data_IF_243434712354
#
_entry.id   IF_243434712354
#
_cell.length_a   1.000
_cell.length_b   1.000
_cell.length_c   1.000
_cell.angle_alpha   90.00
_cell.angle_beta   90.00
_cell.angle_gamma   90.00
#
_symmetry.space_group_name_H-M   'P 1'
#
loop_
_entity.id
_entity.type
_entity.pdbx_description
1 polymer ?
#
# COMPACT_ATOMS: atom_id res chain seq x y z
N UNK A 1 12.42 19.34 1.34
CA UNK A 1 11.37 19.94 0.27
C UNK A 1 10.30 18.93 -0.17
N UNK A 2 9.12 19.51 -0.01
CA UNK A 2 7.78 18.96 -0.79
C UNK A 2 7.77 18.08 -1.25
N UNK A 3 8.48 18.39 -2.64
CA UNK A 3 8.98 17.21 -3.76
C UNK A 3 9.08 15.43 -3.02
N UNK A 4 9.90 15.85 -2.13
CA UNK A 4 10.89 14.71 -1.54
C UNK A 4 9.90 13.64 -0.22
N UNK A 5 8.82 14.77 -0.23
CA UNK A 5 7.79 13.66 0.23
C UNK A 5 6.71 13.32 0.00
N UNK A 6 6.53 13.83 -1.59
CA UNK A 6 5.88 12.97 -2.72
C UNK A 6 6.69 11.62 -3.10
N UNK A 7 7.80 11.99 -3.50
CA UNK A 7 9.02 10.93 -3.63
C UNK A 7 8.73 9.41 -2.68
N UNK A 8 8.80 10.02 -1.43
CA UNK A 8 8.90 9.21 -0.49
C UNK A 8 7.67 8.43 -0.27
N UNK A 9 6.80 9.14 -0.05
CA UNK A 9 5.23 8.38 -0.09
C UNK A 9 4.88 7.41 -1.66
N UNK A 10 5.08 8.09 -2.58
CA UNK A 10 5.24 7.16 -4.15
C UNK A 10 5.92 5.88 -3.97
N UNK A 11 7.07 6.17 -3.08
CA UNK A 11 7.60 4.53 -2.79
C UNK A 11 7.15 3.87 -1.88
N UNK A 12 6.48 4.05 -0.66
CA UNK A 12 6.04 3.25 0.18
C UNK A 12 4.93 3.06 -0.41
N UNK A 13 3.68 3.60 -0.97
CA UNK A 13 2.94 3.04 -1.84
C UNK A 13 3.31 1.94 -2.41
N UNK A 14 3.89 1.88 -3.18
CA UNK A 14 5.07 0.73 -4.59
C UNK A 14 5.20 -0.42 -3.85
N UNK A 15 5.91 -0.27 -2.74
CA UNK A 15 6.12 -1.28 -1.74
C UNK A 15 4.91 -2.22 -1.00
N UNK A 16 4.12 -1.09 -0.62
CA UNK A 16 2.63 -1.42 -0.26
C UNK A 16 1.58 -2.43 -1.19
N UNK A 17 1.84 -1.96 -2.19
CA UNK A 17 1.34 -2.92 -3.29
C UNK A 17 1.77 -4.10 -3.43
N UNK A 18 3.29 -4.24 -3.95
CA UNK A 18 3.56 -4.97 -4.17
C UNK A 18 3.70 -6.03 -2.55
N UNK A 19 3.60 -5.87 -1.64
CA UNK A 19 3.52 -6.52 -0.37
C UNK A 19 1.98 -7.31 -0.20
N UNK A 20 1.18 -6.32 -0.84
CA UNK A 20 -0.39 -6.97 -1.08
C UNK A 20 -0.41 -7.89 -2.17
N UNK A 21 0.26 -7.64 -3.51
CA UNK A 21 0.15 -9.02 -4.32
C UNK A 21 0.75 -9.91 -3.46
N UNK A 22 2.23 -9.94 -2.92
CA UNK A 22 2.54 -11.19 -2.42
C UNK A 22 2.08 -12.35 -1.67
N UNK A 23 1.03 -11.65 -1.09
CA UNK A 23 -0.16 -11.70 0.53
C UNK A 23 -1.11 -12.77 -0.62
N UNK A 24 -1.24 -11.94 -1.58
CA UNK A 24 -2.70 -12.80 -2.25
C UNK A 24 -2.01 -13.69 -2.94
N UNK A 25 -1.02 -13.72 -3.55
CA UNK A 25 -0.29 -14.76 -4.51
C UNK A 25 0.00 -16.04 -3.58
N UNK A 26 0.45 -16.20 -2.26
CA UNK A 26 0.47 -17.01 -1.08
C UNK A 26 -0.93 -17.22 -0.35
N UNK A 27 -1.90 -16.69 0.02
CA UNK A 27 -3.08 -16.83 -0.16
C UNK A 27 -4.19 -18.12 -0.70
N UNK A 28 -3.47 -17.78 -2.03
CA UNK A 28 -4.48 -18.61 -3.07
C UNK A 28 -3.81 -20.38 -3.38
N UNK A 29 -2.16 -20.56 -2.69
CA UNK A 29 -2.12 -21.87 -2.07
C UNK A 29 -2.21 -22.49 -0.99
N UNK A 30 -3.00 -22.01 0.12
CA UNK A 30 -3.12 -22.17 1.55
C UNK A 30 -4.90 -22.62 1.15
N UNK A 31 -4.79 -24.07 2.49
CA UNK A 31 -6.22 -24.21 2.48
C UNK A 31 -6.65 -23.75 3.88
N UNK A 32 -5.72 -23.73 4.79
CA UNK A 32 -6.10 -23.22 6.35
C UNK A 32 -6.71 -21.72 6.37
N UNK A 33 -8.06 -22.19 6.63
CA UNK A 33 -9.13 -21.21 7.10
C UNK A 33 -8.34 -19.66 7.66
N UNK A 34 -8.45 -19.95 8.79
CA UNK A 34 -7.36 -19.20 9.58
C UNK A 34 -6.52 -18.55 9.60
N UNK A 35 -5.29 -19.27 8.80
CA UNK A 35 -4.17 -18.48 8.30
C UNK A 35 -4.74 -17.60 7.32
N UNK A 36 -5.78 -17.83 6.25
CA UNK A 36 -6.12 -16.84 5.26
C UNK A 36 -6.94 -15.83 5.63
N UNK A 37 -7.80 -15.81 6.70
CA UNK A 37 -7.94 -14.57 7.21
C UNK A 37 -7.42 -13.83 8.34
N UNK A 38 -5.94 -14.34 8.76
CA UNK A 38 -5.34 -13.53 9.28
C UNK A 38 -4.02 -12.21 8.01
N UNK A 39 -3.94 -13.62 7.05
CA UNK A 39 -3.07 -12.83 5.77
C UNK A 39 -3.94 -11.99 5.03
N UNK A 40 -4.84 -12.10 4.93
CA UNK A 40 -6.56 -11.49 4.35
C UNK A 40 -6.11 -10.33 5.63
N UNK A 41 -6.37 -9.86 6.17
CA UNK A 41 -6.29 -8.66 7.18
C UNK A 41 -5.31 -7.90 6.82
N UNK A 42 -3.59 -8.36 6.98
CA UNK A 42 -2.13 -8.19 6.91
C UNK A 42 -2.50 -6.79 4.96
N UNK A 43 -2.81 -7.67 4.24
CA UNK A 43 -3.22 -7.29 2.71
C UNK A 43 -4.39 -6.05 2.94
N UNK A 44 -5.44 -6.10 3.59
CA UNK A 44 -6.10 -5.09 4.00
C UNK A 44 -5.39 -3.85 4.41
N UNK A 45 -4.14 -4.44 5.06
CA UNK A 45 -3.77 -3.08 6.19
C UNK A 45 -2.89 -2.72 5.23
N UNK A 46 -2.04 -3.27 4.50
CA UNK A 46 -1.23 -2.56 3.15
C UNK A 46 -1.95 -2.26 2.15
N UNK A 47 -3.09 -2.20 1.45
CA UNK A 47 -4.20 -1.12 1.34
C UNK A 47 -4.23 -0.23 1.34
N UNK A 48 -4.36 -0.23 2.41
CA UNK A 48 -4.52 1.34 3.88
C UNK A 48 -3.52 2.13 3.39
N UNK A 49 -2.34 1.62 3.37
CA UNK A 49 -0.97 2.50 3.61
C UNK A 49 -0.93 2.76 2.32
N UNK A 50 -0.86 1.84 0.99
CA UNK A 50 -1.49 2.50 -0.12
C UNK A 50 -2.28 3.25 -0.59
N UNK A 51 -3.38 3.40 0.05
CA UNK A 51 -4.06 4.39 -0.21
C UNK A 51 -3.88 5.91 0.33
N UNK A 52 -3.32 5.52 1.69
CA UNK A 52 -2.92 7.03 1.81
C UNK A 52 -1.71 7.74 1.85
N UNK A 53 -1.05 6.57 1.15
CA UNK A 53 0.66 6.61 0.76
C UNK A 53 -0.34 7.71 -1.07
N UNK A 54 -1.14 7.22 -1.39
CA UNK A 54 -1.67 7.97 -2.89
C UNK A 54 -2.11 9.46 -2.32
N UNK A 55 -2.95 9.37 -1.33
CA UNK A 55 -3.55 10.58 -1.06
C UNK A 55 -2.37 11.92 -0.84
N UNK A 56 -0.94 11.30 -0.30
CA UNK A 56 0.15 11.99 0.27
C UNK A 56 0.84 12.75 -1.53
N UNK A 57 0.91 11.97 -2.24
CA UNK A 57 1.13 12.34 -3.38
C UNK A 57 0.34 13.21 -4.07
N UNK A 58 -1.23 13.35 -4.18
CA UNK A 58 -2.02 13.93 -4.32
C UNK A 58 -2.07 15.26 -4.34
N UNK A 59 -1.93 15.36 -2.65
CA UNK A 59 -2.17 16.54 -1.78
C UNK A 59 -0.73 17.05 -2.12
N UNK A 60 0.48 17.02 -2.16
CA UNK A 60 1.80 17.45 -2.51
C UNK A 60 1.76 17.86 -4.07
N UNK A 61 1.43 17.37 -4.88
CA UNK A 61 1.17 17.65 -6.24
C UNK A 61 0.10 18.70 -6.46
N UNK A 62 -1.03 18.95 -5.99
CA UNK A 62 -1.64 20.31 -5.38
C UNK A 62 -1.34 21.17 -5.16
N UNK A 63 -0.46 21.20 -4.20
CA UNK A 63 0.31 22.37 -3.56
C UNK A 63 1.78 22.54 -4.49
N UNK A 64 2.46 21.88 -4.96
CA UNK A 64 3.05 22.14 -6.31
C UNK A 64 2.64 23.10 -7.52
N UNK A 65 1.22 22.76 -7.80
CA UNK A 65 1.07 23.36 -8.79
C UNK A 65 -0.36 24.86 -8.96
N UNK A 66 0.27 24.99 -7.29
CA UNK A 66 -0.76 25.93 -6.85
C UNK A 66 0.37 27.62 -6.69
#
# INVERSE_FOLDING_TARGET
MISDIAAAAAAIGAAAVTAQVNIEANIAGIKDEALIAELSGVAALADGVADRAARVVTAVREEIST
#
